data_IF_157373201374
#
_entry.id   IF_157373201374
#
_cell.length_a   1.000
_cell.length_b   1.000
_cell.length_c   1.000
_cell.angle_alpha   90.00
_cell.angle_beta   90.00
_cell.angle_gamma   90.00
#
_symmetry.space_group_name_H-M   'P 1'
#
loop_
_entity.id
_entity.type
_entity.pdbx_description
1 polymer ?
#
# COMPACT_ATOMS: atom_id res chain seq x y z
N UNK A 1 -16.38 -3.12 20.38
CA UNK A 1 -16.80 -4.22 19.72
C UNK A 1 -16.14 -3.89 18.05
N UNK A 2 -16.85 -3.21 17.77
CA UNK A 2 -16.43 -3.16 15.67
C UNK A 2 -14.78 -2.71 15.97
N UNK A 3 -13.73 -1.60 16.65
CA UNK A 3 -12.79 -1.53 16.49
C UNK A 3 -11.84 -2.83 16.61
N UNK A 4 -12.12 -3.82 17.67
CA UNK A 4 -11.52 -5.27 18.08
C UNK A 4 -11.62 -5.97 16.68
N UNK A 5 -13.04 -6.18 16.72
CA UNK A 5 -13.15 -7.12 15.57
C UNK A 5 -12.58 -6.44 14.22
N UNK A 6 -12.21 -4.71 13.67
CA UNK A 6 -11.61 -4.46 12.38
C UNK A 6 -10.26 -5.28 12.92
N UNK A 7 -9.72 -4.45 13.80
CA UNK A 7 -8.15 -5.34 14.34
C UNK A 7 -7.90 -6.29 14.22
N UNK A 8 -8.51 -7.03 14.51
CA UNK A 8 -7.82 -8.87 14.84
C UNK A 8 -8.31 -9.29 13.22
N UNK A 9 -9.20 -8.79 12.17
CA UNK A 9 -9.91 -8.41 11.14
C UNK A 9 -8.15 -8.41 10.07
N UNK A 10 -7.98 -7.58 10.41
CA UNK A 10 -6.82 -6.75 9.94
C UNK A 10 -5.48 -7.85 10.22
N UNK A 11 -4.97 -7.98 11.04
CA UNK A 11 -4.02 -9.05 11.76
C UNK A 11 -4.44 -10.39 11.20
N UNK A 12 -5.15 -11.04 10.82
CA UNK A 12 -5.67 -12.03 10.44
C UNK A 12 -5.49 -12.08 9.06
N UNK A 13 -5.64 -11.20 8.00
CA UNK A 13 -5.65 -10.38 6.72
C UNK A 13 -4.19 -10.65 6.70
N UNK A 14 -3.69 -9.55 7.18
CA UNK A 14 -2.28 -9.21 7.00
C UNK A 14 -1.29 -10.60 7.25
N UNK A 15 -1.40 -11.61 8.42
CA UNK A 15 -0.70 -12.82 8.27
C UNK A 15 -0.78 -13.60 7.08
N UNK A 16 -2.32 -14.14 6.76
CA UNK A 16 -2.63 -14.90 5.78
C UNK A 16 -2.39 -14.43 4.24
N UNK A 17 -2.16 -13.10 3.94
CA UNK A 17 -1.72 -12.86 3.02
C UNK A 17 -0.28 -12.51 2.92
N UNK A 18 0.36 -12.80 3.79
CA UNK A 18 1.66 -12.01 3.61
C UNK A 18 2.91 -12.87 3.15
N UNK A 19 2.63 -14.30 2.90
CA UNK A 19 3.48 -14.93 1.76
C UNK A 19 3.05 -14.91 0.31
N UNK A 20 1.82 -14.58 -0.23
CA UNK A 20 1.68 -13.16 -1.56
C UNK A 20 2.55 -12.46 -1.28
N UNK A 21 2.38 -11.63 -0.54
CA UNK A 21 2.63 -10.00 -0.67
C UNK A 21 3.96 -10.25 -0.65
N UNK A 22 5.32 -11.51 -0.11
CA UNK A 22 6.52 -11.38 -0.64
C UNK A 22 7.03 -12.38 -1.21
N UNK A 23 6.28 -13.00 -2.46
CA UNK A 23 6.30 -13.42 -3.65
C UNK A 23 5.99 -12.06 -4.57
N UNK A 24 5.07 -11.59 -4.42
CA UNK A 24 4.95 -9.90 -5.00
C UNK A 24 5.86 -9.44 -5.08
N UNK A 25 6.68 -9.05 -4.03
CA UNK A 25 7.31 -7.88 -3.16
C UNK A 25 8.78 -8.29 -4.17
N UNK A 26 9.55 -10.07 -4.62
CA UNK A 26 10.04 -10.51 -5.12
C UNK A 26 10.21 -9.91 -6.24
N UNK A 27 9.05 -10.40 -7.01
CA UNK A 27 8.99 -10.15 -8.49
C UNK A 27 8.55 -8.65 -8.68
N UNK A 28 8.17 -7.56 -8.20
CA UNK A 28 8.15 -6.41 -8.22
C UNK A 28 9.91 -6.01 -8.06
N UNK A 29 10.64 -6.29 -6.98
CA UNK A 29 12.04 -5.78 -6.95
C UNK A 29 12.65 -6.58 -7.61
N UNK A 30 12.86 -7.25 -8.50
CA UNK A 30 13.92 -8.20 -9.01
C UNK A 30 13.38 -8.65 -10.37
N UNK A 31 11.78 -8.50 -10.71
CA UNK A 31 11.03 -8.77 -12.20
C UNK A 31 12.04 -10.03 -12.27
N UNK A 32 11.39 -10.87 -11.05
CA UNK A 32 11.21 -12.51 -11.26
C UNK A 32 10.14 -13.30 -12.06
N UNK A 33 10.36 -14.45 -12.31
CA UNK A 33 9.03 -14.84 -12.70
C UNK A 33 8.35 -15.60 -11.46
N UNK A 34 6.53 -16.32 -11.17
CA UNK A 34 6.26 -16.38 -10.07
C UNK A 34 6.78 -17.73 -9.71
N UNK A 35 7.58 -18.45 -10.55
CA UNK A 35 8.08 -20.06 -9.78
C UNK A 35 9.29 -19.57 -9.04
N UNK A 36 10.21 -18.54 -10.07
CA UNK A 36 11.32 -18.82 -8.76
C UNK A 36 11.45 -18.03 -7.79
N UNK A 37 10.24 -16.79 -7.78
CA UNK A 37 10.28 -16.64 -6.65
C UNK A 37 9.34 -16.92 -5.29
N UNK A 38 8.72 -18.06 -5.61
CA UNK A 38 7.78 -18.94 -4.62
C UNK A 38 9.69 -20.16 -4.30
N UNK A 39 10.28 -20.69 -5.39
CA UNK A 39 11.18 -21.27 -4.93
C UNK A 39 12.51 -20.69 -4.28
N UNK A 40 12.73 -19.71 -4.53
CA UNK A 40 13.61 -19.03 -3.77
C UNK A 40 12.89 -18.74 -1.86
N UNK A 41 11.73 -18.06 -1.77
CA UNK A 41 10.49 -18.31 -0.89
C UNK A 41 10.92 -19.36 -0.31
N UNK A 42 10.48 -20.68 -0.52
CA UNK A 42 10.75 -22.02 -0.05
C UNK A 42 12.43 -22.50 0.35
N UNK A 43 13.19 -21.99 -0.10
CA UNK A 43 14.80 -21.78 0.30
C UNK A 43 14.91 -21.24 1.68
N UNK A 44 14.52 -19.99 1.79
CA UNK A 44 15.11 -19.08 2.53
C UNK A 44 14.36 -19.47 4.38
N UNK A 45 12.81 -20.31 4.21
CA UNK A 45 12.50 -21.16 5.18
C UNK A 45 11.25 -20.47 5.93
N UNK A 46 10.39 -20.84 6.79
CA UNK A 46 9.13 -20.21 7.22
C UNK A 46 9.59 -18.96 8.21
N UNK A 47 10.43 -19.08 8.54
CA UNK A 47 11.16 -18.45 9.67
C UNK A 47 11.35 -16.63 9.04
N UNK A 48 11.74 -17.04 7.80
CA UNK A 48 12.37 -16.15 6.71
C UNK A 48 11.00 -16.12 6.30
N UNK A 49 9.73 -16.37 6.25
CA UNK A 49 8.76 -15.94 5.72
C UNK A 49 8.15 -14.86 6.00
N UNK A 50 7.91 -15.14 7.40
CA UNK A 50 6.71 -13.82 7.72
C UNK A 50 7.99 -13.05 8.75
N UNK A 51 9.41 -12.65 8.34
CA UNK A 51 10.09 -11.84 8.48
C UNK A 51 9.66 -10.66 7.60
N UNK A 52 9.46 -9.34 8.61
CA UNK A 52 9.21 -7.92 8.18
C UNK A 52 7.33 -7.84 8.47
N UNK A 53 6.94 -8.60 9.21
CA UNK A 53 5.25 -8.20 9.33
C UNK A 53 4.84 -7.44 10.43
N UNK A 54 6.13 -7.17 11.12
CA UNK A 54 5.54 -6.40 12.21
C UNK A 54 5.84 -4.73 11.58
N UNK A 55 6.39 -4.01 10.63
CA UNK A 55 6.39 -2.54 10.13
C UNK A 55 5.10 -2.89 9.62
N UNK A 56 4.11 -3.37 8.91
CA UNK A 56 3.10 -3.02 8.68
C UNK A 56 1.61 -3.26 9.39
N UNK A 57 1.89 -4.32 10.40
CA UNK A 57 1.00 -3.96 11.61
C UNK A 57 1.11 -2.84 12.15
N UNK A 58 2.31 -2.23 12.31
CA UNK A 58 2.34 -1.04 12.81
C UNK A 58 1.73 0.18 12.57
N UNK A 59 2.51 0.00 10.90
CA UNK A 59 1.55 0.88 9.77
C UNK A 59 -0.04 0.97 10.03
N UNK A 60 -0.49 0.03 10.08
CA UNK A 60 -1.78 -0.05 9.96
C UNK A 60 -2.26 0.49 11.33
N UNK A 61 -1.89 0.10 12.51
CA UNK A 61 -2.13 0.77 13.56
C UNK A 61 -1.94 2.02 13.64
N UNK A 62 -1.02 2.48 13.19
CA UNK A 62 -0.99 4.40 13.08
C UNK A 62 -1.96 5.08 12.36
N UNK A 63 -2.04 4.12 10.96
CA UNK A 63 -3.04 5.08 10.47
C UNK A 63 -4.65 4.66 10.87
N UNK A 64 -4.66 4.13 11.44
CA UNK A 64 -5.98 3.89 12.27
C UNK A 64 -6.18 4.84 13.43
N UNK A 65 -5.21 4.99 14.12
CA UNK A 65 -4.86 5.98 15.02
C UNK A 65 -5.07 7.39 14.61
N UNK A 66 -4.30 7.74 13.85
CA UNK A 66 -4.12 8.92 13.07
C UNK A 66 -5.89 9.05 12.38
N UNK A 67 -6.66 8.25 11.55
CA UNK A 67 -7.45 7.99 10.86
C UNK A 67 -8.81 8.95 12.29
N UNK A 68 -8.78 8.59 12.64
CA UNK A 68 -9.79 8.24 14.45
C UNK A 68 -9.48 9.53 14.68
N UNK A 69 -8.38 9.81 15.55
CA UNK A 69 -7.80 11.41 15.97
C UNK A 69 -8.15 12.55 15.31
N UNK A 70 -7.85 12.43 13.82
CA UNK A 70 -7.61 13.72 13.04
C UNK A 70 -9.21 13.78 12.51
N UNK A 71 -9.72 12.60 11.82
CA UNK A 71 -11.16 12.83 11.89
C UNK A 71 -11.89 13.65 12.50
N UNK A 72 -12.09 13.17 13.77
CA UNK A 72 -12.17 13.82 15.38
C UNK A 72 -12.50 15.28 14.89
N UNK A 73 -10.95 16.06 15.36
CA UNK A 73 -10.41 17.01 15.26
C UNK A 73 -10.77 17.81 13.71
N UNK A 74 -10.59 17.55 13.05
CA UNK A 74 -11.12 18.48 11.63
C UNK A 74 -12.20 18.31 11.36
N UNK A 75 -13.05 17.17 11.92
CA UNK A 75 -14.78 16.98 11.32
C UNK A 75 -15.32 18.40 12.34
N UNK A 76 -14.91 18.01 13.84
CA UNK A 76 -15.25 19.59 14.90
C UNK A 76 -14.68 20.64 14.25
N UNK A 77 -13.89 20.87 13.80
CA UNK A 77 -13.28 21.97 13.01
C UNK A 77 -14.12 22.63 11.72
N UNK A 78 -14.32 21.58 11.42
CA UNK A 78 -14.65 21.77 9.65
C UNK A 78 -16.63 22.17 9.85
N UNK A 79 -17.23 21.66 11.31
CA UNK A 79 -18.44 21.84 11.76
C UNK A 79 -18.51 23.40 12.25
N UNK A 80 -17.40 23.42 12.79
CA UNK A 80 -17.55 24.86 13.78
C UNK A 80 -17.45 25.89 12.15
N UNK A 81 -16.96 25.38 11.48
CA UNK A 81 -16.76 26.52 10.65
C UNK A 81 -17.76 26.60 9.11
N UNK A 82 -18.91 26.14 9.20
CA UNK A 82 -19.77 26.09 8.42
C UNK A 82 -19.85 26.25 6.85
N UNK A 83 -18.88 27.31 6.58
CA UNK A 83 -18.98 28.15 5.71
C UNK A 83 -17.50 28.37 5.21
N UNK A 84 -16.69 27.20 5.18
CA UNK A 84 -15.71 27.10 4.67
C UNK A 84 -15.77 26.54 3.15
N UNK A 85 -14.95 27.33 2.33
CA UNK A 85 -15.08 27.39 0.91
C UNK A 85 -14.76 25.71 0.72
N UNK A 86 -15.32 24.95 -0.11
CA UNK A 86 -15.14 23.16 -0.82
C UNK A 86 -13.39 23.40 -1.05
N UNK A 87 -12.93 24.64 -1.25
CA UNK A 87 -11.49 24.07 -1.66
C UNK A 87 -10.65 24.26 -0.81
N UNK A 88 -11.11 25.12 0.39
CA UNK A 88 -9.85 24.79 1.57
C UNK A 88 -10.19 23.02 2.36
N UNK A 89 -11.59 22.86 2.35
CA UNK A 89 -11.68 21.64 2.69
C UNK A 89 -10.73 20.61 2.08
N UNK A 90 -11.14 20.33 0.57
CA UNK A 90 -10.03 19.78 -0.24
C UNK A 90 -8.35 19.43 0.51
N UNK A 91 -7.66 21.35 0.36
CA UNK A 91 -6.73 21.52 0.57
C UNK A 91 -6.40 20.67 1.54
N UNK A 92 -6.97 20.79 2.82
CA UNK A 92 -6.63 20.72 4.07
C UNK A 92 -6.62 18.81 4.18
N UNK A 93 -7.37 18.25 3.30
CA UNK A 93 -7.52 16.89 3.27
C UNK A 93 -6.42 16.21 2.82
N UNK A 94 -5.92 17.24 1.51
CA UNK A 94 -4.74 16.77 0.87
C UNK A 94 -3.73 16.95 1.42
N UNK A 95 -3.03 17.77 2.80
CA UNK A 95 -1.56 18.09 3.34
C UNK A 95 -2.11 17.28 3.93
N UNK A 96 -3.04 16.53 4.75
CA UNK A 96 -3.42 15.31 5.82
C UNK A 96 -2.89 14.52 5.32
N UNK A 97 -3.44 13.91 4.07
CA UNK A 97 -2.97 12.56 3.13
C UNK A 97 -1.55 12.66 2.93
N UNK A 98 -1.06 14.22 2.84
CA UNK A 98 0.56 13.68 2.27
C UNK A 98 1.41 13.82 3.61
N UNK A 99 0.96 14.34 4.46
CA UNK A 99 1.39 14.04 6.30
C UNK A 99 1.63 12.78 6.56
N UNK A 100 0.41 12.21 6.26
CA UNK A 100 0.04 11.26 7.10
C UNK A 100 1.27 10.41 6.18
N UNK A 101 0.87 9.71 5.34
CA UNK A 101 2.10 9.54 4.27
C UNK A 101 3.27 9.43 4.37
N UNK A 102 3.87 10.43 4.07
CA UNK A 102 5.10 10.80 4.78
C UNK A 102 5.62 10.43 6.92
N UNK A 103 4.50 10.33 7.02
CA UNK A 103 4.88 9.09 8.76
C UNK A 103 5.02 8.06 8.54
N UNK A 104 4.22 7.66 8.05
CA UNK A 104 3.78 6.03 7.30
C UNK A 104 5.08 5.35 6.58
N UNK A 105 6.15 6.77 5.47
CA UNK A 105 7.28 5.93 4.86
C UNK A 105 8.32 5.71 5.28
N UNK A 106 8.29 6.34 6.61
CA UNK A 106 9.79 4.88 7.52
C UNK A 106 9.22 3.35 7.77
N UNK A 107 8.04 3.48 8.02
CA UNK A 107 7.31 2.13 8.08
C UNK A 107 7.64 1.03 7.20
N UNK A 108 7.06 1.34 5.79
CA UNK A 108 7.05 0.60 4.56
C UNK A 108 8.32 0.80 4.22
N UNK A 109 9.42 1.43 4.05
CA UNK A 109 10.86 1.23 4.25
C UNK A 109 11.30 0.38 4.91
N UNK A 110 11.74 0.15 6.46
CA UNK A 110 11.65 -0.79 7.03
C UNK A 110 10.89 -2.62 6.61
N UNK A 111 10.05 -2.24 5.97
CA UNK A 111 9.26 -3.19 5.76
C UNK A 111 9.97 -3.76 4.43
N UNK A 112 9.85 -3.27 3.65
CA UNK A 112 11.07 -3.28 2.36
C UNK A 112 12.11 -3.72 2.65
N UNK A 113 12.86 -2.93 3.56
CA UNK A 113 14.49 -3.88 3.44
C UNK A 113 14.53 -5.26 4.58
N UNK A 114 13.54 -5.55 5.23
CA UNK A 114 13.33 -6.78 6.21
C UNK A 114 13.00 -7.93 5.14
N UNK A 115 11.91 -7.48 3.81
CA UNK A 115 11.23 -8.63 3.22
C UNK A 115 12.41 -8.48 1.79
N UNK A 116 13.78 -7.70 1.62
CA UNK A 116 14.32 -8.47 0.38
C UNK A 116 15.72 -9.35 1.65
N UNK A 117 15.59 -9.99 0.53
CA UNK A 117 16.46 -11.21 0.77
C UNK A 117 17.95 -10.90 1.09
N UNK A 118 18.36 -9.90 0.17
CA UNK A 118 19.78 -9.41 0.30
C UNK A 118 20.31 -9.14 1.32
N UNK A 119 19.10 -8.28 2.14
CA UNK A 119 19.48 -7.96 3.56
C UNK A 119 19.18 -8.86 4.65
N UNK A 120 19.22 -9.91 4.73
CA UNK A 120 18.76 -10.87 5.61
C UNK A 120 20.03 -10.99 7.02
N UNK A 121 21.29 -10.79 6.15
CA UNK A 121 22.13 -10.84 7.07
C UNK A 121 22.38 -9.82 7.60
N UNK A 122 21.97 -8.17 7.36
CA UNK A 122 22.34 -7.11 7.85
C UNK A 122 20.86 -6.82 8.99
N UNK A 123 19.94 -7.11 8.72
CA UNK A 123 18.83 -6.78 9.35
C UNK A 123 17.93 -7.83 9.96
N UNK A 124 18.32 -8.19 11.10
CA UNK A 124 17.58 -9.55 12.22
C UNK A 124 15.85 -8.84 12.19
N UNK A 125 15.96 -8.06 12.81
CA UNK A 125 14.73 -7.30 13.43
C UNK A 125 14.45 -5.61 13.41
N UNK A 126 13.18 -5.61 13.07
CA UNK A 126 12.64 -4.26 12.65
C UNK A 126 13.22 -3.16 13.80
N UNK A 127 13.22 -3.02 15.00
CA UNK A 127 13.98 -2.18 16.05
C UNK A 127 15.53 -1.74 14.84
N UNK A 128 16.32 -3.45 15.00
CA UNK A 128 17.43 -3.32 14.73
C UNK A 128 17.80 -2.26 13.45
N UNK A 129 16.64 -2.51 12.20
CA UNK A 129 16.67 -1.92 11.05
C UNK A 129 16.32 -0.85 11.08
N UNK A 130 15.84 -0.09 11.93
CA UNK A 130 15.69 1.45 12.21
C UNK A 130 17.08 1.57 13.01
N UNK A 131 17.78 1.53 14.00
CA UNK A 131 19.61 1.47 14.45
C UNK A 131 20.10 1.75 13.63
N UNK A 132 20.25 0.69 12.17
CA UNK A 132 20.56 0.88 11.38
C UNK A 132 20.73 1.74 10.28
N UNK A 133 19.36 2.37 10.04
CA UNK A 133 19.36 3.73 8.90
C UNK A 133 19.76 4.54 9.79
N UNK A 134 19.68 4.79 11.29
CA UNK A 134 19.81 5.92 11.79
C UNK A 134 21.09 6.11 11.60
N UNK A 135 22.43 5.62 11.64
CA UNK A 135 23.78 5.89 11.18
C UNK A 135 23.97 6.87 9.65
N UNK A 136 22.77 5.86 8.74
CA UNK A 136 22.74 6.78 7.12
C UNK A 136 22.02 8.57 7.52
N UNK A 137 21.56 8.79 8.51
CA UNK A 137 20.48 9.80 8.65
C UNK A 137 19.37 9.90 8.61
N UNK A 138 18.60 11.04 9.04
CA UNK A 138 16.86 10.91 9.08
C UNK A 138 16.11 10.75 7.17
N UNK A 139 17.00 11.37 6.27
CA UNK A 139 16.86 11.45 4.93
C UNK A 139 16.84 10.12 4.71
N UNK A 140 17.40 9.06 4.61
CA UNK A 140 17.25 7.90 4.52
C UNK A 140 16.04 7.16 5.01
N UNK A 141 15.34 7.28 6.20
CA UNK A 141 14.03 7.04 5.96
C UNK A 141 12.77 7.21 5.00
N UNK A 142 13.17 8.11 4.15
CA UNK A 142 11.66 8.95 3.24
C UNK A 142 12.39 8.67 1.92
N UNK A 143 13.79 7.77 1.91
CA UNK A 143 13.95 7.42 0.55
C UNK A 143 12.54 6.28 -0.38
N UNK A 144 11.84 7.04 -1.47
CA UNK A 144 11.13 6.86 -1.75
C UNK A 144 9.73 7.43 -1.46
N UNK A 145 9.87 8.59 -1.10
CA UNK A 145 8.85 9.11 -0.79
C UNK A 145 8.10 10.15 -1.86
N UNK A 146 8.66 10.33 -2.86
CA UNK A 146 8.24 10.90 -3.96
C UNK A 146 7.52 10.26 -4.85
N UNK A 147 7.77 8.58 -4.95
CA UNK A 147 6.68 7.75 -5.47
C UNK A 147 5.91 7.66 -4.85
N UNK A 148 5.43 7.39 -3.60
CA UNK A 148 4.64 7.58 -3.33
C UNK A 148 3.27 8.70 -2.86
N UNK A 149 3.67 9.70 -3.04
CA UNK A 149 2.97 10.93 -3.07
C UNK A 149 2.99 11.37 -4.52
N UNK A 150 3.57 10.84 -5.46
CA UNK A 150 3.49 10.52 -7.21
C UNK A 150 2.30 9.93 -7.12
N UNK A 151 2.24 8.59 -6.44
CA UNK A 151 1.27 7.46 -6.93
C UNK A 151 0.14 7.93 -5.76
N UNK A 152 -0.24 8.28 -5.30
CA UNK A 152 -1.38 8.36 -4.40
C UNK A 152 -2.07 9.68 -4.74
N UNK A 153 -1.63 10.75 -4.83
CA UNK A 153 -2.63 12.34 -5.43
C UNK A 153 -2.62 12.04 -6.68
N UNK A 154 -1.84 11.34 -7.79
CA UNK A 154 -2.82 10.62 -8.85
C UNK A 154 -3.32 10.20 -9.19
N UNK A 155 -3.55 8.90 -8.44
CA UNK A 155 -4.28 8.19 -8.16
C UNK A 155 -6.04 8.53 -7.20
N UNK A 156 -5.49 9.12 -6.49
CA UNK A 156 -7.28 10.07 -5.98
C UNK A 156 -7.50 10.93 -6.55
N UNK A 157 -7.05 11.91 -7.20
CA UNK A 157 -7.26 12.41 -8.71
C UNK A 157 -8.03 12.03 -9.36
N UNK A 158 -7.74 10.71 -9.73
CA UNK A 158 -8.31 10.00 -10.73
C UNK A 158 -9.30 8.95 -10.62
N UNK A 159 -8.99 8.67 -9.15
CA UNK A 159 -10.56 7.84 -9.10
C UNK A 159 -11.63 9.33 -8.43
N UNK A 160 -11.45 10.32 -8.31
CA UNK A 160 -12.86 11.25 -7.77
C UNK A 160 -12.98 11.44 -9.23
N UNK A 161 -11.95 12.02 -10.16
CA UNK A 161 -11.95 12.31 -11.66
C UNK A 161 -12.87 11.26 -12.56
N UNK A 162 -12.51 10.21 -12.61
CA UNK A 162 -13.51 8.73 -13.07
C UNK A 162 -14.34 8.22 -12.65
N UNK A 163 -14.59 8.29 -11.48
CA UNK A 163 -15.74 7.96 -10.36
C UNK A 163 -17.37 8.25 -11.29
N UNK A 164 -17.44 9.69 -11.31
CA UNK A 164 -19.00 10.03 -12.24
C UNK A 164 -19.16 9.73 -13.38
N UNK A 165 -18.36 9.48 -14.37
CA UNK A 165 -18.25 8.98 -15.69
C UNK A 165 -19.21 7.77 -15.61
N UNK A 166 -17.75 7.05 -14.67
CA UNK A 166 -18.21 5.01 -14.58
C UNK A 166 -19.47 5.23 -14.09
N UNK A 167 -20.08 6.12 -12.90
CA UNK A 167 -21.38 5.67 -12.62
C UNK A 167 -22.55 6.32 -13.47
N UNK A 168 -22.26 6.79 -14.48
CA UNK A 168 -23.23 7.29 -15.40
C UNK A 168 -23.28 6.22 -16.41
N UNK A 169 -22.21 5.51 -17.14
CA UNK A 169 -22.67 4.38 -17.66
C UNK A 169 -23.22 2.91 -16.90
N UNK A 170 -23.78 3.23 -15.59
CA UNK A 170 -24.10 2.13 -15.12
C UNK A 170 -25.60 2.14 -14.61
N UNK A 171 -26.87 1.16 -14.55
CA UNK A 171 -28.22 1.30 -15.25
C UNK A 171 -27.97 2.08 -13.53
N UNK A 172 -29.66 3.14 -13.60
CA UNK A 172 -29.54 3.90 -12.70
C UNK A 172 -30.82 3.07 -11.55
N UNK A 173 -29.97 2.75 -10.22
CA UNK A 173 -30.25 2.49 -8.99
C UNK A 173 -31.77 2.62 -8.65
N UNK A 174 -32.43 2.12 -8.66
CA UNK A 174 -33.71 1.97 -8.14
C UNK A 174 -34.42 1.71 -6.90
N UNK A 175 -33.15 0.67 -6.52
CA UNK A 175 -33.58 -0.08 -4.55
C UNK A 175 -31.93 0.10 -4.24
N UNK A 176 -31.94 0.23 -2.89
CA UNK A 176 -30.62 0.47 -1.88
C UNK A 176 -29.22 -0.50 -2.55
N UNK A 177 -30.08 -2.08 -3.00
CA UNK A 177 -28.85 -2.92 -3.28
C UNK A 177 -28.75 -2.38 -4.68
N UNK A 178 -29.57 -1.94 -5.51
CA UNK A 178 -28.95 -2.14 -6.76
C UNK A 178 -27.75 -0.76 -6.74
N UNK A 179 -27.61 -0.14 -5.37
CA UNK A 179 -26.97 1.11 -5.64
C UNK A 179 -25.67 0.56 -4.76
N UNK A 180 -25.82 -0.10 -3.78
CA UNK A 180 -24.87 -1.11 -3.17
C UNK A 180 -23.56 -1.79 -4.47
N UNK A 181 -23.97 -2.38 -5.26
CA UNK A 181 -23.73 -3.12 -6.52
C UNK A 181 -23.22 -2.33 -7.60
N UNK A 182 -24.16 -1.36 -7.74
CA UNK A 182 -23.38 -0.13 -8.79
C UNK A 182 -22.21 0.68 -8.09
N UNK A 183 -21.92 0.57 -6.61
CA UNK A 183 -20.99 1.37 -6.17
C UNK A 183 -19.85 0.46 -5.83
N UNK A 184 -20.01 -0.94 -5.63
CA UNK A 184 -18.92 -2.15 -5.47
C UNK A 184 -18.03 -2.10 -7.09
N UNK A 185 -19.77 -2.08 -7.99
CA UNK A 185 -19.04 -2.03 -9.26
C UNK A 185 -17.62 -1.39 -9.92
N UNK A 186 -18.42 0.13 -9.41
CA UNK A 186 -17.88 1.22 -9.84
C UNK A 186 -16.03 1.45 -9.12
N UNK A 187 -16.48 1.00 -7.73
CA UNK A 187 -15.07 0.93 -7.28
C UNK A 187 -13.97 -0.44 -7.59
N UNK A 188 -14.83 -1.26 -7.74
CA UNK A 188 -13.77 -2.30 -8.28
C UNK A 188 -13.42 -2.37 -9.35
N UNK A 189 -13.66 -1.63 -10.63
CA UNK A 189 -13.60 -1.17 -12.07
C UNK A 189 -12.38 0.10 -11.73
N UNK A 190 -12.52 0.90 -11.23
CA UNK A 190 -11.75 1.96 -10.77
C UNK A 190 -10.60 1.45 -10.24
N UNK A 191 -10.37 0.76 -9.17
CA UNK A 191 -9.76 -0.07 -8.42
C UNK A 191 -8.52 -1.01 -8.80
N UNK A 192 -9.27 -1.44 -10.06
CA UNK A 192 -8.16 -2.60 -11.13
C UNK A 192 -7.73 -1.62 -11.87
N UNK A 193 -8.40 -0.41 -12.97
CA UNK A 193 -7.63 0.11 -14.06
C UNK A 193 -6.68 1.04 -12.72
N UNK A 194 -6.63 1.93 -12.01
CA UNK A 194 -5.70 2.47 -11.08
C UNK A 194 -4.62 1.38 -10.75
N UNK A 195 -4.95 0.23 -10.09
CA UNK A 195 -3.94 -0.66 -9.68
C UNK A 195 -2.99 -1.16 -10.85
N UNK A 196 -4.01 -0.72 -11.99
CA UNK A 196 -2.63 -1.47 -13.03
C UNK A 196 -1.90 -0.35 -13.71
N UNK A 197 -2.99 0.89 -13.86
CA UNK A 197 -1.71 2.43 -14.57
C UNK A 197 -0.79 2.36 -13.08
N UNK A 198 -0.79 2.52 -12.17
CA UNK A 198 0.21 3.03 -11.17
C UNK A 198 0.85 1.69 -10.69
N UNK A 199 0.69 0.37 -11.12
CA UNK A 199 1.47 -1.06 -10.88
C UNK A 199 3.01 -0.35 -11.02
N UNK A 200 3.42 0.05 -12.25
CA UNK A 200 4.71 0.68 -12.44
C UNK A 200 5.73 1.25 -11.50
N UNK A 201 4.89 2.60 -11.10
CA UNK A 201 5.38 3.28 -9.68
C UNK A 201 5.38 2.47 -8.48
N UNK A 202 4.84 1.22 -8.23
CA UNK A 202 4.91 0.58 -6.79
C UNK A 202 6.33 -0.05 -7.37
N UNK A 203 6.62 -0.74 -8.46
CA UNK A 203 7.80 -0.88 -8.76
C UNK A 203 8.92 -0.13 -8.50
N UNK A 204 9.10 0.98 -9.24
CA UNK A 204 9.81 2.23 -8.75
C UNK A 204 10.02 2.32 -7.06
N UNK A 205 9.22 2.44 -6.60
CA UNK A 205 8.96 2.39 -4.96
C UNK A 205 9.53 1.46 -4.16
N UNK A 206 9.13 -0.11 -4.52
CA UNK A 206 9.88 -1.01 -4.15
C UNK A 206 11.60 -0.82 -4.33
N UNK A 207 12.39 -0.54 -5.47
CA UNK A 207 13.44 -0.54 -5.76
C UNK A 207 14.14 0.77 -5.16
N UNK A 208 13.87 1.93 -5.12
CA UNK A 208 13.99 2.83 -3.72
C UNK A 208 14.17 2.49 -2.92
N UNK A 209 13.30 2.09 -2.12
CA UNK A 209 13.22 1.23 -0.57
C UNK A 209 13.77 0.26 -0.73
N UNK A 210 14.48 -0.26 -1.36
CA UNK A 210 15.29 -1.21 -1.25
C UNK A 210 17.02 -0.98 -0.97
N UNK A 211 17.19 -0.11 -1.50
CA UNK A 211 18.63 1.04 -1.81
C UNK A 211 19.40 1.24 -0.44
N UNK A 212 20.17 1.05 0.56
CA UNK A 212 20.55 1.65 1.59
C UNK A 212 22.27 2.30 1.33
N UNK A 213 22.15 4.09 1.63
CA UNK A 213 23.41 4.70 1.46
C UNK A 213 23.67 4.93 0.27
N UNK A 214 24.49 5.18 -0.24
CA UNK A 214 24.78 6.03 -1.48
C UNK A 214 23.86 6.93 -1.83
N UNK A 215 24.07 7.51 -3.28
CA UNK A 215 23.29 9.39 -3.90
C UNK A 215 21.91 8.54 -3.77
N UNK A 216 21.03 9.49 -3.80
CA UNK A 216 19.86 9.90 -3.58
C UNK A 216 19.54 9.55 -4.77
N UNK A 217 18.86 8.73 -5.57
CA UNK A 217 18.70 8.59 -7.48
C UNK A 217 16.93 9.35 -7.64
N UNK A 218 17.07 9.76 -8.68
CA UNK A 218 15.70 10.33 -9.08
C UNK A 218 14.92 9.56 -9.19
N UNK A 219 13.52 9.89 -9.34
CA UNK A 219 12.35 8.88 -9.51
C UNK A 219 12.84 8.76 -11.40
N UNK A 220 13.00 9.50 -11.90
CA UNK A 220 13.12 9.14 -13.85
C UNK A 220 14.63 8.10 -13.21
N UNK A 221 15.45 8.33 -13.33
CA UNK A 221 17.19 7.44 -13.17
C UNK A 221 16.32 6.48 -12.70
N UNK A 222 15.44 6.00 -11.86
CA UNK A 222 15.03 4.72 -10.85
C UNK A 222 14.23 3.65 -12.24
N UNK A 223 13.52 4.66 -12.76
CA UNK A 223 12.78 4.07 -13.83
C UNK A 223 13.28 3.45 -14.77
N UNK A 224 14.33 4.39 -15.55
CA UNK A 224 14.86 4.22 -17.45
C UNK A 224 15.99 3.10 -16.51
N UNK A 225 16.77 2.98 -15.20
CA UNK A 225 17.46 1.75 -14.86
C UNK A 225 16.58 0.82 -15.01
N UNK A 226 14.99 0.20 -14.30
CA UNK A 226 13.98 -0.61 -14.15
C UNK A 226 13.93 -0.47 -15.46
N UNK A 227 13.95 0.12 -16.52
CA UNK A 227 13.58 -0.22 -17.84
C UNK A 227 14.41 -0.91 -18.38
N UNK A 228 15.64 -0.60 -18.28
CA UNK A 228 16.58 -1.34 -19.38
C UNK A 228 17.01 -2.79 -18.80
N UNK A 229 16.89 -3.40 -17.31
CA UNK A 229 17.06 -4.41 -16.63
C UNK A 229 16.15 -5.34 -17.27
N UNK A 230 14.76 -4.68 -17.80
CA UNK A 230 13.53 -5.15 -18.34
C UNK A 230 13.26 -5.55 -19.53
N UNK A 231 14.58 -5.17 -20.07
CA UNK A 231 14.53 -5.71 -21.74
C UNK A 231 13.75 -4.19 -22.34
N UNK A 232 13.26 -3.20 -21.92
CA UNK A 232 12.73 -2.50 -22.19
C UNK A 232 11.66 -2.68 -23.28
N UNK A 233 10.86 -3.84 -22.50
CA UNK A 233 9.36 -4.54 -22.51
C UNK A 233 8.56 -4.36 -21.23
N UNK A 234 6.86 -3.73 -21.56
CA UNK A 234 6.33 -3.26 -21.09
C UNK A 234 5.58 -4.28 -20.43
N UNK A 235 5.69 -5.22 -20.58
CA UNK A 235 4.70 -6.43 -19.84
C UNK A 235 6.21 -7.02 -18.84
N UNK A 236 7.29 -6.69 -19.10
CA UNK A 236 8.16 -7.16 -17.41
C UNK A 236 8.05 -5.88 -17.00
N UNK A 237 7.35 -4.88 -16.83
CA UNK A 237 7.24 -4.07 -15.88
C UNK A 237 5.91 -4.25 -15.05
N UNK A 238 4.87 -5.30 -15.75
CA UNK A 238 3.60 -5.45 -14.94
C UNK A 238 3.76 -6.96 -14.21
N UNK A 239 5.41 -7.89 -13.95
CA UNK A 239 5.74 -8.84 -13.50
C UNK A 239 5.26 -9.02 -12.21
N UNK A 240 4.07 -9.57 -11.70
CA UNK A 240 3.35 -9.54 -10.16
C UNK A 240 2.34 -9.04 -10.59
N UNK A 241 1.59 -8.58 -11.07
CA UNK A 241 0.40 -7.04 -11.31
C UNK A 241 -0.89 -8.42 -11.28
N UNK A 242 -0.79 -9.60 -11.69
CA UNK A 242 -1.85 -10.99 -11.26
C UNK A 242 -1.96 -11.36 -10.16
N UNK A 243 -0.74 -11.05 -9.44
CA UNK A 243 -0.73 -11.93 -7.98
C UNK A 243 -1.11 -10.61 -6.87
N UNK A 244 -0.76 -9.22 -7.58
CA UNK A 244 -1.79 -8.09 -6.31
C UNK A 244 -3.20 -8.22 -6.65
N UNK A 245 -3.34 -8.42 -7.98
CA UNK A 245 -4.81 -8.66 -8.16
C UNK A 245 -5.50 -10.11 -7.13
N UNK A 246 -4.89 -11.24 -7.29
CA UNK A 246 -5.22 -12.35 -6.42
C UNK A 246 -5.08 -12.16 -4.85
N UNK A 247 -3.63 -11.25 -4.16
CA UNK A 247 -4.18 -11.06 -3.26
C UNK A 247 -5.32 -10.30 -3.07
N UNK A 248 -5.85 -8.96 -3.67
CA UNK A 248 -6.46 -8.23 -3.12
C UNK A 248 -8.09 -8.40 -3.16
N UNK A 249 -8.06 -9.75 -4.23
CA UNK A 249 -9.35 -10.44 -4.08
C UNK A 249 -9.38 -11.31 -2.71
N UNK A 250 -8.08 -11.72 -2.61
CA UNK A 250 -8.38 -12.71 -1.23
C UNK A 250 -8.39 -11.69 0.16
N UNK A 251 -7.59 -11.05 -0.28
CA UNK A 251 -7.95 -10.12 1.00
C UNK A 251 -9.15 -9.50 1.57
N UNK A 252 -10.08 -8.97 0.77
CA UNK A 252 -10.95 -8.65 0.54
C UNK A 252 -11.54 -9.84 1.14
N UNK A 253 -12.02 -10.73 0.57
CA UNK A 253 -12.64 -12.00 0.91
C UNK A 253 -12.55 -12.44 3.01
N UNK A 254 -11.11 -12.38 2.87
CA UNK A 254 -10.68 -12.82 4.07
C UNK A 254 -10.97 -11.70 5.40
N UNK A 255 -10.86 -10.02 5.23
CA UNK A 255 -11.16 -9.03 5.95
C UNK A 255 -12.72 -9.35 6.77
N UNK A 256 -13.67 -9.21 5.41
CA UNK A 256 -14.67 -9.45 5.45
C UNK A 256 -15.66 -10.71 6.31
N UNK A 257 -14.76 -11.64 5.74
CA UNK A 257 -15.17 -13.61 6.85
C UNK A 257 -15.00 -13.15 8.44
N UNK A 258 -13.83 -12.90 8.55
CA UNK A 258 -12.81 -12.84 10.01
C UNK A 258 -13.88 -11.29 10.72
N UNK A 259 -14.05 -10.46 9.99
CA UNK A 259 -15.06 -9.39 10.93
C UNK A 259 -16.17 -9.57 11.29
N UNK A 260 -16.94 -10.59 10.13
CA UNK A 260 -18.47 -10.99 10.58
C UNK A 260 -18.19 -11.91 11.65
N UNK A 261 -17.56 -13.46 11.22
CA UNK A 261 -17.13 -14.12 12.02
C UNK A 261 -17.53 -13.50 13.54
N UNK A 262 -16.23 -12.62 13.89
CA UNK A 262 -15.84 -11.47 14.85
C UNK A 262 -17.14 -11.19 15.67
N UNK A 263 -18.12 -10.47 14.70
CA UNK A 263 -19.09 -9.48 15.39
C UNK A 263 -19.95 -10.36 15.66
N UNK A 264 -20.15 -11.85 15.36
CA UNK A 264 -21.44 -12.72 16.08
C UNK A 264 -20.67 -13.57 16.96
N UNK A 265 -19.29 -13.52 17.31
CA UNK A 265 -18.90 -13.95 18.52
C UNK A 265 -18.83 -13.61 19.64
N UNK A 266 -18.67 -12.23 19.52
CA UNK A 266 -18.31 -10.96 20.55
C UNK A 266 -19.78 -10.48 20.45
#
# INVERSE_FOLDING_TARGET
KHYLCGYCAAFTNIAVTFPIQKVLFRQQLYGLKTKDAVHQLQKDGIRNLYRGILPPLMQKTTTLALMFGLYEDFSSLLHSHTSAPELLTRSMAAVLAGTTEALLTPFERVQTLLQDYKHHEKFTNTYQAFKVLKVYGIREYYRGLVPILLRNGSSNILFFGLRGPIKQCLPEATSYSAHLVNDFICGGLLGAMLGSLFFPMNVVKARMQSQIGGEFQSFSKVFVTIWLERDKKLMHLFRGAHLNYHRSVLSWGIINATYEFLLKLL
#
